data_IF_668513900409
#
_entry.id   IF_668513900409
#
_cell.length_a   1.000
_cell.length_b   1.000
_cell.length_c   1.000
_cell.angle_alpha   90.00
_cell.angle_beta   90.00
_cell.angle_gamma   90.00
#
_symmetry.space_group_name_H-M   'P 1'
#
loop_
_entity.id
_entity.type
_entity.pdbx_description
1 polymer ?
#
# COMPACT_ATOMS: atom_id res chain seq x y z
N UNK A 1 -21.71 -2.79 17.76
CA UNK A 1 -21.56 -1.82 16.93
C UNK A 1 -20.69 -1.98 16.22
N UNK A 2 -21.22 -2.23 14.73
CA UNK A 2 -20.03 -2.81 13.59
C UNK A 2 -19.77 -1.86 12.10
N UNK A 3 -18.64 -1.24 12.97
CA UNK A 3 -18.13 -0.39 11.73
C UNK A 3 -16.72 -0.76 11.04
N UNK A 4 -16.82 -1.89 10.62
CA UNK A 4 -16.11 -2.42 9.23
C UNK A 4 -15.61 -1.26 8.47
N UNK A 5 -15.31 -0.39 8.99
CA UNK A 5 -14.91 1.22 8.28
C UNK A 5 -13.21 1.16 8.46
N UNK A 6 -12.75 0.24 7.58
CA UNK A 6 -11.23 0.39 7.52
C UNK A 6 -10.94 1.80 7.06
N UNK A 7 -10.32 2.82 8.03
CA UNK A 7 -9.50 3.80 8.30
C UNK A 7 -8.43 3.64 7.99
N UNK A 8 -7.35 4.61 7.45
CA UNK A 8 -6.18 4.39 7.43
C UNK A 8 -5.45 5.45 8.13
N UNK A 9 -6.22 5.24 9.61
CA UNK A 9 -5.59 5.96 10.80
C UNK A 9 -4.55 5.10 11.24
N UNK A 10 -4.27 3.68 10.79
CA UNK A 10 -2.99 3.34 10.82
C UNK A 10 -2.40 3.03 9.51
N UNK A 11 -1.41 4.54 9.02
CA UNK A 11 -0.51 4.61 8.20
C UNK A 11 0.62 3.53 8.18
N UNK A 12 1.23 2.38 9.10
CA UNK A 12 1.68 1.60 9.58
C UNK A 12 1.30 0.49 8.74
N UNK A 13 -0.33 0.12 8.84
CA UNK A 13 -0.96 -0.98 8.25
C UNK A 13 -0.81 -1.04 6.61
N UNK A 14 -1.25 0.30 5.92
CA UNK A 14 -1.24 0.32 4.59
C UNK A 14 0.40 0.06 4.25
N UNK A 15 1.68 0.97 4.73
CA UNK A 15 2.34 0.36 4.50
C UNK A 15 3.00 -1.12 4.77
N UNK A 16 2.75 -2.02 5.61
CA UNK A 16 2.49 -3.46 6.12
C UNK A 16 2.28 -4.05 4.47
N UNK A 17 0.99 -3.74 3.76
CA UNK A 17 0.38 -4.18 2.94
C UNK A 17 1.09 -3.70 1.77
N UNK A 18 1.65 -2.65 1.72
CA UNK A 18 2.74 -2.21 0.20
C UNK A 18 4.00 -2.89 0.67
N UNK A 19 4.75 -3.26 1.35
CA UNK A 19 5.74 -4.36 1.54
C UNK A 19 5.67 -5.60 1.13
N UNK A 20 4.06 -6.09 1.95
CA UNK A 20 3.81 -7.35 1.56
C UNK A 20 3.38 -7.44 0.03
N UNK A 21 3.05 -6.82 -0.69
CA UNK A 21 2.71 -6.62 -2.11
C UNK A 21 4.20 -6.45 -2.55
N UNK A 22 5.16 -5.51 -2.64
CA UNK A 22 6.60 -5.18 -2.97
C UNK A 22 7.20 -6.75 -2.95
N UNK A 23 7.25 -7.54 -1.26
CA UNK A 23 8.03 -8.98 -0.90
C UNK A 23 7.33 -10.07 -2.20
N UNK A 24 5.72 -10.03 -2.46
CA UNK A 24 5.07 -11.04 -3.12
C UNK A 24 4.93 -10.80 -3.90
N UNK A 25 5.35 -9.58 -4.84
CA UNK A 25 6.08 -9.29 -6.27
C UNK A 25 7.04 -9.45 -7.44
N UNK A 26 8.34 -9.75 -6.00
CA UNK A 26 9.39 -9.61 -6.12
C UNK A 26 9.91 -8.77 -6.74
N UNK A 27 10.55 -9.02 -7.95
CA UNK A 27 12.00 -8.43 -8.98
C UNK A 27 10.56 -7.46 -9.99
N UNK A 28 9.15 -7.57 -9.49
CA UNK A 28 8.29 -6.27 -10.19
C UNK A 28 8.99 -5.30 -10.42
N UNK A 29 8.08 -4.18 -11.43
CA UNK A 29 8.73 -3.26 -11.46
C UNK A 29 7.73 -2.16 -10.94
N UNK A 30 8.93 -1.47 -9.96
CA UNK A 30 8.23 -0.62 -9.29
C UNK A 30 7.01 0.32 -9.27
N UNK A 31 7.09 0.85 -10.62
CA UNK A 31 5.79 1.66 -11.38
C UNK A 31 4.50 0.76 -11.68
N UNK A 32 4.86 -1.00 -10.97
CA UNK A 32 3.70 -1.33 -11.21
C UNK A 32 2.61 -1.70 -9.98
N UNK A 33 3.68 -1.66 -8.80
CA UNK A 33 3.28 -1.86 -7.68
C UNK A 33 2.50 -1.23 -7.18
N UNK A 34 1.95 0.65 -7.24
CA UNK A 34 0.77 1.03 -7.16
C UNK A 34 -0.37 0.49 -7.58
N UNK A 35 -0.21 -0.15 -8.52
CA UNK A 35 -1.70 -0.57 -9.58
C UNK A 35 -1.86 -1.50 -8.24
N UNK A 36 -1.49 -2.46 -8.64
CA UNK A 36 -1.36 -4.00 -7.67
C UNK A 36 -1.67 -3.64 -6.31
N UNK A 37 -1.39 -2.78 -5.51
CA UNK A 37 -1.65 -2.33 -4.52
C UNK A 37 -3.28 -1.75 -4.30
N UNK A 38 -3.28 -0.94 -5.32
CA UNK A 38 -4.71 -0.32 -5.18
C UNK A 38 -5.55 -1.34 -5.64
N UNK A 39 -5.15 -2.25 -6.51
CA UNK A 39 -6.24 -3.52 -6.83
C UNK A 39 -6.61 -3.82 -5.55
N UNK A 40 -5.56 -4.85 -4.62
CA UNK A 40 -5.81 -5.31 -3.68
C UNK A 40 -6.22 -4.71 -2.25
N UNK A 41 -6.60 -3.52 -2.56
CA UNK A 41 -7.09 -2.61 -1.46
C UNK A 41 -8.82 -1.83 -1.96
N UNK A 42 -8.92 -1.70 -3.47
CA UNK A 42 -9.84 -1.72 -3.83
C UNK A 42 -11.31 -2.24 -3.62
N UNK A 43 -12.24 -1.45 -2.61
CA UNK A 43 -12.96 -2.02 -2.10
C UNK A 43 -13.02 -2.14 -0.22
N UNK A 44 -11.68 -2.11 0.02
CA UNK A 44 -11.19 -2.40 1.52
C UNK A 44 -10.75 -0.41 2.18
N UNK A 45 -10.82 0.42 1.33
CA UNK A 45 -10.04 1.81 1.83
C UNK A 45 -11.43 2.62 1.30
N UNK A 46 -11.88 3.03 1.80
CA UNK A 46 -13.20 4.27 1.46
C UNK A 46 -12.12 5.54 1.96
N UNK A 47 -12.03 6.08 0.86
CA UNK A 47 -11.00 7.47 1.32
C UNK A 47 -9.82 7.84 0.03
N UNK A 48 -9.71 8.90 -0.32
CA UNK A 48 -9.02 9.40 -1.40
C UNK A 48 -7.66 9.47 -0.66
N UNK A 49 -6.80 8.05 -0.53
CA UNK A 49 -5.72 7.67 0.01
C UNK A 49 -4.58 7.69 -1.35
N UNK A 50 -3.57 8.28 -1.31
CA UNK A 50 -2.66 8.20 -2.47
C UNK A 50 -1.32 7.13 -2.16
N UNK A 51 -2.10 6.26 -2.61
CA UNK A 51 -1.30 4.76 -2.92
C UNK A 51 -0.15 5.12 -3.27
N UNK A 52 -0.06 5.73 -4.69
CA UNK A 52 1.53 5.94 -5.52
C UNK A 52 2.83 6.62 -4.37
N UNK A 53 1.82 7.22 -3.72
CA UNK A 53 2.78 8.62 -2.92
C UNK A 53 3.58 7.21 -1.23
N UNK A 54 2.42 6.97 -1.09
CA UNK A 54 2.99 5.46 -0.23
C UNK A 54 3.86 4.31 -0.79
N UNK A 55 3.59 4.08 -1.76
CA UNK A 55 4.43 3.22 -2.35
C UNK A 55 6.01 3.67 -2.94
N UNK A 56 5.93 5.05 -3.29
CA UNK A 56 7.45 5.50 -3.65
C UNK A 56 8.21 5.83 -2.26
N UNK A 57 7.14 6.30 -1.02
CA UNK A 57 7.92 6.62 0.40
C UNK A 57 8.66 5.09 0.73
N UNK A 58 7.73 4.35 0.80
CA UNK A 58 7.94 2.86 0.95
C UNK A 58 8.79 2.31 0.28
N UNK A 59 9.09 2.42 -0.99
CA UNK A 59 10.64 2.06 -1.88
C UNK A 59 12.18 3.24 -1.88
N UNK A 60 11.47 4.11 -1.59
CA UNK A 60 12.80 4.97 -0.88
C UNK A 60 13.10 4.45 0.40
N UNK A 61 12.72 3.95 0.89
CA UNK A 61 13.30 3.66 2.43
C UNK A 61 13.85 2.43 2.38
N UNK A 62 12.88 0.98 1.47
CA UNK A 62 13.54 0.00 1.49
C UNK A 62 14.73 -0.21 0.55
N UNK A 63 15.21 1.05 -0.50
CA UNK A 63 16.51 1.85 -0.80
C UNK A 63 17.18 2.27 -0.07
N UNK A 64 17.15 2.65 0.81
CA UNK A 64 18.55 3.45 1.79
C UNK A 64 18.73 2.15 2.68
N UNK A 65 18.26 1.37 2.81
CA UNK A 65 18.79 -0.18 4.00
C UNK A 65 19.62 -0.63 3.14
#
# INVERSE_FOLDING_TARGET
MNDKNWKPEDEESLKELIRATIKSAGSTDPAQLPSKVRERIKGRVSGDVDIDAYVKKVLAEERKR
#
